data_IF_802782474860
#
_entry.id   IF_802782474860
#
_cell.length_a   1.000
_cell.length_b   1.000
_cell.length_c   1.000
_cell.angle_alpha   90.00
_cell.angle_beta   90.00
_cell.angle_gamma   90.00
#
_symmetry.space_group_name_H-M   'P 1'
#
loop_
_entity.id
_entity.type
_entity.pdbx_description
1 polymer ?
#
# COMPACT_ATOMS: atom_id res chain seq x y z
N UNK A 1 -8.89 2.08 31.61
CA UNK A 1 -7.80 1.62 32.45
C UNK A 1 -6.15 1.62 31.43
N UNK A 2 -6.72 1.08 30.63
CA UNK A 2 -5.35 0.94 29.66
C UNK A 2 -4.61 2.34 29.00
N UNK A 3 -5.68 3.48 28.88
CA UNK A 3 -5.65 4.53 28.08
C UNK A 3 -4.71 5.66 29.20
N UNK A 4 -5.65 5.36 30.45
CA UNK A 4 -4.52 6.35 31.32
C UNK A 4 -3.05 5.69 32.06
N UNK A 5 -2.90 4.79 31.79
CA UNK A 5 -1.77 3.48 32.05
C UNK A 5 -0.75 3.99 30.96
N UNK A 6 -1.01 4.23 29.49
CA UNK A 6 -0.15 4.59 28.41
C UNK A 6 0.02 5.94 28.84
N UNK A 7 -1.01 6.88 28.95
CA UNK A 7 -0.42 8.28 29.21
C UNK A 7 0.66 8.44 30.18
N UNK A 8 0.50 8.04 31.89
CA UNK A 8 1.26 7.71 32.63
C UNK A 8 2.49 7.54 32.40
N UNK A 9 2.87 6.25 31.49
CA UNK A 9 3.85 5.58 30.46
C UNK A 9 5.02 6.39 30.03
N UNK A 10 3.94 7.48 29.45
CA UNK A 10 4.31 8.65 28.01
C UNK A 10 4.88 9.55 28.83
N UNK A 11 4.57 9.81 29.81
CA UNK A 11 5.00 11.01 30.67
C UNK A 11 5.81 10.70 31.56
N UNK A 12 6.49 10.12 32.11
CA UNK A 12 7.85 9.16 32.36
C UNK A 12 8.42 8.63 31.79
N UNK A 13 8.22 8.15 30.81
CA UNK A 13 9.41 7.99 29.18
C UNK A 13 9.99 9.59 29.13
N UNK A 14 8.57 10.59 28.79
CA UNK A 14 9.40 12.05 28.84
C UNK A 14 10.28 12.44 29.94
N UNK A 15 9.91 11.86 30.45
CA UNK A 15 11.07 13.02 31.99
C UNK A 15 12.27 11.93 32.25
N UNK A 16 12.26 11.09 32.12
CA UNK A 16 13.48 9.49 32.47
C UNK A 16 14.25 9.65 31.05
N UNK A 17 13.46 9.96 29.87
CA UNK A 17 14.44 9.75 28.39
C UNK A 17 14.90 10.88 27.96
N UNK A 18 13.83 11.94 27.93
CA UNK A 18 13.41 13.43 27.39
C UNK A 18 12.87 12.43 25.91
N UNK A 19 12.60 12.08 25.70
CA UNK A 19 11.82 11.64 24.47
C UNK A 19 10.39 11.52 24.32
N UNK A 20 9.45 12.86 23.78
CA UNK A 20 8.00 12.48 23.43
C UNK A 20 7.46 11.66 22.40
N UNK A 21 6.85 11.06 22.93
CA UNK A 21 6.20 9.71 21.82
C UNK A 21 4.60 9.82 21.65
N UNK A 22 4.39 10.74 22.62
CA UNK A 22 2.44 10.97 23.25
C UNK A 22 1.91 11.74 21.82
N UNK A 23 2.23 12.50 21.20
CA UNK A 23 1.74 12.70 19.97
C UNK A 23 2.54 12.60 18.74
N UNK A 24 3.28 11.63 18.56
CA UNK A 24 3.89 10.74 17.43
C UNK A 24 2.79 10.16 16.41
N UNK A 25 2.50 10.80 15.42
CA UNK A 25 1.50 10.03 14.28
C UNK A 25 1.85 7.97 13.98
N UNK A 26 1.18 7.59 14.61
CA UNK A 26 1.61 6.24 14.67
C UNK A 26 2.05 5.68 15.67
N UNK A 27 2.38 6.59 16.94
CA UNK A 27 3.08 6.06 17.98
C UNK A 27 2.19 5.05 18.93
N UNK A 28 0.99 5.44 18.66
CA UNK A 28 -0.45 4.02 19.16
C UNK A 28 -0.17 2.36 18.57
N UNK A 29 0.69 2.68 17.21
CA UNK A 29 0.73 1.34 16.67
C UNK A 29 0.67 0.17 17.46
N UNK A 30 -0.16 -1.02 17.28
CA UNK A 30 0.41 -2.63 18.07
C UNK A 30 -0.08 -2.09 19.71
N UNK A 31 -0.65 -1.31 20.27
CA UNK A 31 -0.72 -1.00 21.52
C UNK A 31 0.06 -0.26 21.93
N UNK A 32 0.94 0.92 21.53
CA UNK A 32 1.72 1.34 22.13
C UNK A 32 3.02 0.71 22.24
N UNK A 33 2.93 -0.31 20.99
CA UNK A 33 4.24 -1.24 20.99
C UNK A 33 5.44 0.16 19.85
N UNK A 34 4.86 0.74 19.44
CA UNK A 34 6.01 1.84 18.21
C UNK A 34 5.91 2.72 19.02
N UNK A 35 5.44 3.23 20.19
CA UNK A 35 6.29 4.23 21.06
C UNK A 35 7.47 3.89 21.77
N UNK A 36 7.18 1.91 22.69
CA UNK A 36 8.42 1.80 23.22
C UNK A 36 9.47 1.64 22.26
N UNK A 37 9.27 1.12 21.37
CA UNK A 37 10.58 1.00 20.34
C UNK A 37 11.18 2.51 20.10
N UNK A 38 10.39 3.62 19.71
CA UNK A 38 10.93 4.36 19.89
C UNK A 38 11.83 5.15 21.09
N UNK A 39 11.06 4.96 22.57
CA UNK A 39 11.77 5.52 23.82
C UNK A 39 13.04 4.97 23.75
N UNK A 40 12.22 3.17 23.77
CA UNK A 40 14.09 2.32 24.19
C UNK A 40 14.88 2.00 23.35
N UNK A 41 14.78 1.98 21.95
CA UNK A 41 15.33 1.25 20.69
C UNK A 41 15.38 2.44 19.80
N UNK A 42 15.36 3.24 20.15
CA UNK A 42 15.53 4.58 19.28
C UNK A 42 15.37 4.72 17.74
N UNK A 43 13.90 3.63 17.36
CA UNK A 43 13.19 3.43 16.24
C UNK A 43 12.99 4.62 15.81
N UNK A 44 12.02 5.12 14.42
CA UNK A 44 11.48 5.63 13.76
C UNK A 44 10.32 4.41 13.04
N UNK A 45 9.06 5.67 13.12
CA UNK A 45 8.15 5.52 12.59
C UNK A 45 8.39 5.48 11.37
N UNK A 46 8.56 4.63 9.95
CA UNK A 46 8.51 4.55 8.84
C UNK A 46 7.12 4.25 7.44
N UNK A 47 6.96 4.57 6.99
CA UNK A 47 6.04 4.30 5.96
C UNK A 47 6.81 2.84 5.16
N UNK A 48 5.98 1.40 5.75
CA UNK A 48 5.92 0.37 5.20
C UNK A 48 6.44 0.01 4.25
N UNK A 49 5.21 0.51 3.16
CA UNK A 49 5.40 0.27 1.56
C UNK A 49 7.11 1.11 1.41
N UNK A 50 7.25 2.59 1.64
CA UNK A 50 8.58 2.47 1.33
C UNK A 50 9.91 2.14 1.81
N UNK A 51 9.74 1.52 3.20
CA UNK A 51 10.75 0.66 3.78
C UNK A 51 11.01 -0.80 2.76
N UNK A 52 9.87 -1.20 2.08
CA UNK A 52 9.60 -2.77 1.56
C UNK A 52 10.59 -1.97 0.23
N UNK A 53 10.04 -0.92 -0.62
CA UNK A 53 10.67 -0.49 -2.22
C UNK A 53 11.92 -0.08 -1.92
N UNK A 54 12.59 0.52 -0.55
CA UNK A 54 13.76 0.86 -0.45
C UNK A 54 14.61 -0.32 0.11
N UNK A 55 14.38 -1.04 0.49
CA UNK A 55 14.94 -2.77 0.80
C UNK A 55 15.38 -3.37 -0.43
N UNK A 56 14.33 -3.40 -1.60
CA UNK A 56 14.04 -3.88 -2.78
C UNK A 56 14.84 -3.16 -3.93
N UNK A 57 15.41 -2.05 -3.47
CA UNK A 57 16.20 -1.14 -4.80
C UNK A 57 15.07 -1.09 -5.90
N UNK A 58 13.73 -0.78 -5.33
CA UNK A 58 12.52 -0.77 -6.41
C UNK A 58 12.93 0.34 -7.70
N UNK A 59 13.65 1.36 -6.90
CA UNK A 59 13.49 2.88 -7.77
C UNK A 59 14.42 2.26 -8.83
N UNK A 60 15.93 1.46 -8.75
CA UNK A 60 16.82 1.06 -9.45
C UNK A 60 15.65 0.32 -11.18
N UNK A 61 14.87 -0.68 -10.46
CA UNK A 61 14.28 -1.67 -11.05
C UNK A 61 13.04 -0.46 -12.12
N UNK A 62 12.82 0.12 -11.68
CA UNK A 62 12.10 1.48 -12.76
C UNK A 62 12.59 1.60 -14.02
N UNK A 63 14.73 1.79 -13.97
CA UNK A 63 14.94 2.96 -14.62
C UNK A 63 14.64 1.62 -16.39
N UNK A 64 14.53 0.81 -16.41
CA UNK A 64 13.69 -0.24 -17.66
C UNK A 64 12.79 -0.66 -17.77
N UNK A 65 11.68 -0.49 -16.77
CA UNK A 65 10.16 -0.50 -16.73
C UNK A 65 9.36 -0.29 -17.59
N UNK A 66 8.82 -1.01 -18.69
CA UNK A 66 7.92 0.16 -19.26
C UNK A 66 6.39 0.43 -18.56
N UNK A 67 6.75 -0.52 -17.59
CA UNK A 67 4.93 -0.10 -16.99
C UNK A 67 5.43 -1.68 -15.39
N UNK A 68 4.17 -0.93 -14.71
CA UNK A 68 4.63 -1.21 -13.31
C UNK A 68 3.03 -2.10 -13.02
N UNK A 69 2.95 -3.19 -12.86
CA UNK A 69 1.90 -4.03 -12.17
C UNK A 69 1.86 -4.27 -10.83
N UNK A 70 0.82 -3.92 -10.37
CA UNK A 70 0.41 -4.34 -8.61
C UNK A 70 -0.72 -4.61 -8.16
N UNK A 71 -1.06 -4.64 -6.88
CA UNK A 71 -2.45 -5.25 -7.05
C UNK A 71 -2.82 -5.36 -4.92
N UNK A 72 -3.96 -5.23 -4.75
CA UNK A 72 -4.62 -5.95 -3.32
C UNK A 72 -6.08 -6.09 -3.40
N UNK A 73 -6.27 -6.65 -2.53
CA UNK A 73 -7.62 -7.23 -2.32
C UNK A 73 -9.23 -6.57 -2.49
N UNK A 74 -8.58 -5.15 -1.86
CA UNK A 74 -9.55 -4.25 -2.07
C UNK A 74 -8.54 -2.91 -1.89
N UNK A 75 -9.13 -2.24 -2.92
CA UNK A 75 -8.71 -0.67 -2.91
C UNK A 75 -9.97 0.03 -2.55
N UNK A 76 -9.86 0.79 -1.31
CA UNK A 76 -10.63 1.73 -1.32
C UNK A 76 -10.23 2.98 -0.28
N UNK A 77 -11.07 4.14 -0.49
CA UNK A 77 -10.81 5.11 0.33
C UNK A 77 -8.95 5.21 0.95
N UNK A 78 -9.09 4.53 2.26
CA UNK A 78 -8.27 4.31 2.67
C UNK A 78 -6.91 3.93 2.43
N UNK A 79 -6.75 3.09 1.49
CA UNK A 79 -5.78 3.33 0.77
C UNK A 79 -5.43 3.76 -0.23
N UNK A 80 -5.84 4.78 -0.99
CA UNK A 80 -5.09 6.26 -0.72
C UNK A 80 -4.20 6.83 -0.06
N UNK A 81 -4.36 6.56 1.58
CA UNK A 81 -3.73 7.32 2.44
C UNK A 81 -2.05 6.75 2.60
N UNK A 82 -1.69 6.04 1.43
CA UNK A 82 -0.20 5.93 1.58
C UNK A 82 -0.17 3.77 1.73
N UNK A 83 -1.21 3.44 1.45
CA UNK A 83 -0.84 1.82 1.34
C UNK A 83 -0.02 0.85 0.26
N UNK A 84 0.59 0.03 -0.04
CA UNK A 84 1.30 -1.12 -0.81
C UNK A 84 0.83 -0.48 -2.32
N UNK A 85 -0.35 -0.70 -3.11
CA UNK A 85 -0.54 -0.29 -4.32
C UNK A 85 -0.43 0.99 -4.56
N UNK A 86 -0.67 2.26 -3.82
CA UNK A 86 0.05 3.85 -3.65
C UNK A 86 1.19 4.04 -3.77
N UNK A 87 1.73 3.25 -2.77
CA UNK A 87 3.14 4.17 -2.48
C UNK A 87 4.08 3.29 -3.88
N UNK A 88 3.96 2.01 -4.21
CA UNK A 88 4.45 1.65 -5.44
C UNK A 88 4.32 2.71 -6.73
N UNK A 89 2.62 3.12 -6.86
CA UNK A 89 2.66 4.04 -8.21
C UNK A 89 3.16 5.35 -7.95
N UNK A 90 3.11 5.77 -6.53
CA UNK A 90 3.98 7.03 -6.24
C UNK A 90 5.19 6.93 -6.83
N UNK A 91 5.85 6.41 -6.52
CA UNK A 91 7.52 5.71 -7.16
C UNK A 91 7.66 5.71 -8.23
N UNK A 92 6.48 4.56 -8.89
CA UNK A 92 6.71 4.36 -10.38
C UNK A 92 6.71 5.70 -10.83
N UNK A 93 5.56 6.55 -10.35
CA UNK A 93 5.54 7.81 -11.33
C UNK A 93 6.18 9.20 -11.37
N UNK A 94 7.07 9.11 -9.98
CA UNK A 94 8.19 9.95 -9.89
C UNK A 94 9.31 9.41 -11.12
N UNK A 95 9.18 8.47 -11.79
CA UNK A 95 10.35 7.54 -12.67
C UNK A 95 9.51 8.15 -14.02
N UNK A 96 8.37 8.59 -13.96
CA UNK A 96 8.20 8.40 -15.22
C UNK A 96 6.79 7.12 -15.89
N UNK A 97 6.75 6.15 -14.82
CA UNK A 97 6.61 4.70 -15.19
C UNK A 97 5.42 4.71 -14.61
N UNK A 98 3.82 4.44 -15.41
CA UNK A 98 2.70 3.78 -15.38
C UNK A 98 2.50 2.36 -14.61
N UNK A 99 1.53 2.85 -13.86
CA UNK A 99 1.07 2.10 -12.82
C UNK A 99 -0.31 1.43 -13.26
N UNK A 100 -0.34 -0.15 -13.33
CA UNK A 100 -1.75 -0.08 -13.19
C UNK A 100 -2.36 -1.05 -11.95
N UNK A 101 -3.11 -1.49 -11.78
CA UNK A 101 -3.78 -2.42 -10.46
C UNK A 101 -4.51 -3.49 -10.86
N UNK A 102 -4.15 -4.97 -10.79
CA UNK A 102 -5.32 -5.86 -10.78
C UNK A 102 -5.80 -5.93 -8.98
N UNK A 103 -7.28 -6.43 -8.98
CA UNK A 103 -7.37 -5.74 -7.45
C UNK A 103 -9.25 -6.63 -7.63
N UNK A 104 -9.02 -7.05 -5.93
CA UNK A 104 -10.17 -7.93 -5.85
C UNK A 104 -11.59 -6.84 -5.75
N UNK A 105 -11.75 -6.25 -5.29
CA UNK A 105 -12.44 -4.97 -5.47
C UNK A 105 -12.43 -3.58 -5.57
N UNK A 106 -12.96 -2.77 -5.97
CA UNK A 106 -12.93 -1.51 -6.48
C UNK A 106 -13.58 -1.20 -5.67
N UNK A 107 -13.88 0.23 -4.75
CA UNK A 107 -14.50 0.91 -3.50
C UNK A 107 -13.94 2.60 -4.02
N UNK A 108 -13.63 2.75 -4.84
CA UNK A 108 -13.24 4.08 -5.01
C UNK A 108 -13.25 4.62 -6.96
N UNK A 109 -13.38 5.72 -6.76
CA UNK A 109 -13.62 6.44 -8.68
C UNK A 109 -12.57 6.42 -9.27
N UNK A 110 -12.83 6.31 -10.27
CA UNK A 110 -11.30 6.28 -11.48
C UNK A 110 -10.84 7.38 -11.25
N UNK A 111 -11.19 8.99 -11.05
CA UNK A 111 -10.74 10.19 -11.06
C UNK A 111 -10.10 9.88 -10.17
N UNK A 112 -10.25 9.92 -8.59
CA UNK A 112 -9.39 9.83 -7.60
C UNK A 112 -8.11 8.64 -7.46
N UNK A 113 -8.36 7.30 -8.16
CA UNK A 113 -7.23 6.81 -8.50
C UNK A 113 -5.84 7.04 -9.52
N UNK A 114 -6.55 7.74 -10.43
CA UNK A 114 -5.90 8.33 -11.39
C UNK A 114 -4.85 9.38 -11.06
N UNK A 115 -5.13 10.76 -10.14
CA UNK A 115 -4.58 11.30 -8.96
C UNK A 115 -3.97 10.88 -8.23
N UNK A 116 -4.33 9.50 -8.05
CA UNK A 116 -3.38 8.74 -6.98
C UNK A 116 -2.21 8.06 -7.95
N UNK A 117 -2.47 8.31 -8.70
CA UNK A 117 -1.09 7.85 -10.02
C UNK A 117 -1.18 6.30 -10.07
N UNK A 118 -2.14 5.48 -9.96
CA UNK A 118 -2.43 4.54 -10.50
C UNK A 118 -3.19 4.75 -11.84
N UNK A 119 -3.07 4.62 -12.83
CA UNK A 119 -3.53 5.34 -14.42
C UNK A 119 -4.96 4.27 -14.37
N UNK A 120 -4.64 2.72 -14.25
CA UNK A 120 -6.16 2.23 -14.20
C UNK A 120 -6.20 0.81 -13.22
N UNK A 121 -7.49 0.72 -12.63
CA UNK A 121 -7.16 -0.55 -11.74
C UNK A 121 -8.76 -1.68 -12.41
N UNK A 122 -8.47 -2.81 -12.40
CA UNK A 122 -8.86 -3.68 -13.05
C UNK A 122 -9.40 -5.08 -11.98
N UNK A 123 -10.61 -4.99 -11.48
CA UNK A 123 -10.95 -5.72 -10.69
C UNK A 123 -10.85 -7.14 -11.39
N UNK A 124 -10.78 -8.30 -10.69
CA UNK A 124 -10.27 -9.62 -11.42
C UNK A 124 -11.23 -10.40 -11.36
N UNK A 125 -12.50 -10.39 -10.68
CA UNK A 125 -13.99 -10.78 -10.84
C UNK A 125 -14.68 -10.41 -11.73
N UNK A 126 -15.05 -11.55 -12.93
CA UNK A 126 -15.33 -11.47 -14.12
C UNK A 126 -16.78 -11.05 -14.12
N UNK A 127 -17.81 -12.28 -13.07
CA UNK A 127 -18.42 -12.32 -12.92
C UNK A 127 -19.36 -12.08 -11.68
N UNK A 128 -20.38 -11.77 -10.95
CA UNK A 128 -21.15 -12.22 -9.15
C UNK A 128 -20.76 -13.72 -9.19
N UNK A 129 -19.88 -13.92 -8.16
CA UNK A 129 -19.80 -14.79 -7.29
C UNK A 129 -19.57 -14.86 -5.87
N UNK A 130 -19.89 -15.88 -5.20
CA UNK A 130 -19.41 -15.95 -3.35
C UNK A 130 -17.95 -15.05 -2.90
N UNK A 131 -17.67 -14.65 -1.90
CA UNK A 131 -16.61 -14.32 -1.86
C UNK A 131 -15.90 -15.53 -1.44
N UNK A 132 -16.02 -16.45 -1.18
CA UNK A 132 -15.69 -17.58 -0.20
C UNK A 132 -15.05 -18.52 -1.78
N UNK A 133 -16.15 -18.29 -3.06
CA UNK A 133 -15.67 -18.76 -3.89
C UNK A 133 -14.42 -17.69 -5.15
N UNK A 134 -14.31 -16.46 -4.95
CA UNK A 134 -13.23 -15.58 -4.93
C UNK A 134 -11.69 -15.81 -4.78
N UNK A 135 -12.00 -16.25 -2.87
CA UNK A 135 -10.94 -16.12 -2.16
C UNK A 135 -10.09 -17.77 -3.00
N UNK A 136 -10.67 -18.98 -2.59
CA UNK A 136 -10.55 -20.20 -3.44
C UNK A 136 -9.93 -20.02 -4.58
N UNK A 137 -10.33 -19.31 -5.34
CA UNK A 137 -9.90 -19.43 -7.14
C UNK A 137 -8.80 -17.94 -7.38
N UNK A 138 -8.64 -17.21 -6.26
CA UNK A 138 -7.61 -15.92 -6.64
C UNK A 138 -6.65 -15.79 -7.78
N UNK A 139 -6.11 -17.30 -7.35
CA UNK A 139 -4.88 -17.25 -8.53
C UNK A 139 -5.49 -17.16 -9.88
N UNK A 140 -6.37 -18.25 -10.18
CA UNK A 140 -7.23 -18.27 -11.71
C UNK A 140 -7.43 -16.62 -11.96
N UNK A 141 -8.07 -16.41 -10.99
CA UNK A 141 -9.20 -14.59 -11.40
C UNK A 141 -7.98 -13.57 -11.99
N UNK A 142 -6.80 -13.71 -11.24
CA UNK A 142 -5.53 -13.06 -11.48
C UNK A 142 -5.06 -12.91 -12.23
N UNK A 143 -4.54 -14.28 -12.77
CA UNK A 143 -4.16 -14.86 -14.40
C UNK A 143 -5.27 -14.44 -15.42
N UNK A 144 -6.35 -14.60 -15.40
CA UNK A 144 -7.07 -14.19 -16.41
C UNK A 144 -7.48 -12.63 -16.39
N UNK A 145 -7.12 -12.12 -15.58
CA UNK A 145 -7.25 -10.47 -15.10
C UNK A 145 -6.06 -10.12 -15.78
N UNK A 146 -4.64 -10.59 -15.99
CA UNK A 146 -3.44 -10.74 -16.08
C UNK A 146 -3.62 -10.99 -17.91
N UNK A 147 -4.27 -12.06 -18.22
CA UNK A 147 -3.91 -12.12 -19.75
C UNK A 147 -4.75 -11.74 -20.34
N UNK A 148 -6.21 -10.66 -19.89
CA UNK A 148 -7.39 -9.65 -20.40
C UNK A 148 -6.60 -8.64 -20.48
N UNK A 149 -5.48 -7.73 -19.33
CA UNK A 149 -4.49 -7.34 -20.24
C UNK A 149 -3.55 -7.00 -20.69
N UNK A 150 -2.99 -7.96 -20.57
CA UNK A 150 -2.13 -8.41 -21.88
C UNK A 150 -2.41 -8.31 -23.22
N UNK A 151 -3.68 -8.82 -23.59
CA UNK A 151 -4.62 -8.90 -24.97
C UNK A 151 -4.86 -7.13 -25.17
N UNK A 152 -5.39 -6.61 -24.16
CA UNK A 152 -5.33 -5.07 -24.45
C UNK A 152 -3.78 -4.15 -24.90
N UNK A 153 -2.97 -4.91 -23.41
CA UNK A 153 -1.61 -4.05 -24.17
C UNK A 153 -0.90 -4.33 -25.56
N UNK A 154 -1.05 -5.77 -26.13
CA UNK A 154 -1.00 -6.28 -27.56
C UNK A 154 -1.76 -4.99 -28.66
N UNK A 155 -2.86 -4.45 -28.28
CA UNK A 155 -3.63 -3.52 -29.21
C UNK A 155 -2.57 -2.60 -29.86
N UNK A 156 -2.63 -1.61 -27.92
CA UNK A 156 -1.83 -0.61 -28.99
C UNK A 156 -0.39 -0.79 -29.07
N UNK A 157 0.35 -1.56 -29.31
CA UNK A 157 1.41 -2.52 -30.03
C UNK A 157 1.21 -2.73 -31.91
N UNK A 158 0.02 -3.32 -31.73
CA UNK A 158 -0.55 -3.05 -33.18
C UNK A 158 -0.80 -1.32 -34.29
N UNK A 159 0.52 -1.00 -34.36
CA UNK A 159 0.26 -0.16 -36.13
C UNK A 159 -0.47 -0.88 -36.65
#
# INVERSE_FOLDING_TARGET
QLEVGLQRLSELVHQLMGVGVRTTPGGGAAGAFAAGLMAFANGRIQSGVDLILDYHHFDDLLQDAALVLTGEGRIDSQTLSGKGPFGIARRAALQGVRTIALVGTLDVDEKSLHAAGIWSALPIVPRPMSLRYALKNAAALVENAALRLGYLLQLSAVK
#
